data_IF_053826828633
#
_entry.id   IF_053826828633
#
_cell.length_a   1.000
_cell.length_b   1.000
_cell.length_c   1.000
_cell.angle_alpha   90.00
_cell.angle_beta   90.00
_cell.angle_gamma   90.00
#
_symmetry.space_group_name_H-M   'P 1'
#
loop_
_entity.id
_entity.type
_entity.pdbx_description
1 polymer ?
#
# COMPACT_ATOMS: atom_id res chain seq x y z
N UNK A 1 -36.41 -0.84 22.80
CA UNK A 1 -34.62 -0.80 22.91
C UNK A 1 -34.37 -1.27 21.72
N UNK A 2 -33.48 -0.39 20.20
CA UNK A 2 -32.75 -1.03 19.72
C UNK A 2 -31.45 -0.95 20.04
N UNK A 3 -30.99 -2.76 20.75
CA UNK A 3 -29.30 -2.82 20.48
C UNK A 3 -27.95 -1.98 19.59
N UNK A 4 -27.75 -1.36 19.61
CA UNK A 4 -26.39 -1.38 18.81
C UNK A 4 -25.46 -2.52 18.96
N UNK A 5 -25.52 -3.72 17.87
CA UNK A 5 -24.47 -4.68 17.65
C UNK A 5 -23.04 -4.32 17.04
N UNK A 6 -22.97 -2.88 16.81
CA UNK A 6 -21.42 -2.36 16.10
C UNK A 6 -20.38 -2.87 17.16
N UNK A 7 -19.55 -3.35 16.75
CA UNK A 7 -18.29 -4.59 16.97
C UNK A 7 -17.26 -3.28 17.05
N UNK A 8 -16.94 -2.63 18.81
CA UNK A 8 -15.80 -1.91 19.38
C UNK A 8 -14.67 -1.53 18.73
N UNK A 9 -13.75 -2.76 18.46
CA UNK A 9 -12.45 -3.03 18.20
C UNK A 9 -12.38 -3.14 16.40
N UNK A 10 -13.21 -3.04 15.85
CA UNK A 10 -13.58 -2.23 14.66
C UNK A 10 -12.28 -1.70 13.92
N UNK A 11 -11.15 -1.64 13.16
CA UNK A 11 -9.79 -1.20 12.71
C UNK A 11 -10.24 0.36 11.99
N UNK A 12 -9.62 1.66 12.29
CA UNK A 12 -10.08 3.34 11.89
C UNK A 12 -9.93 2.40 10.24
N UNK A 13 -10.17 3.85 9.48
CA UNK A 13 -9.92 3.44 8.07
C UNK A 13 -8.53 4.08 7.44
N UNK A 14 -7.97 4.88 8.85
CA UNK A 14 -6.53 5.25 8.18
C UNK A 14 -5.69 4.60 8.75
N UNK A 15 -6.16 3.24 9.70
CA UNK A 15 -5.33 2.41 9.84
C UNK A 15 -5.34 1.06 9.08
N UNK A 16 -6.17 0.99 8.50
CA UNK A 16 -6.67 0.05 7.50
C UNK A 16 -5.99 0.49 6.15
N UNK A 17 -5.69 1.87 5.81
CA UNK A 17 -4.94 2.44 4.52
C UNK A 17 -3.58 2.67 4.99
N UNK A 18 -3.46 2.65 5.48
CA UNK A 18 -1.58 2.11 6.43
C UNK A 18 -1.40 0.90 6.03
N UNK A 19 -1.84 -0.28 6.56
CA UNK A 19 -1.80 -1.52 6.43
C UNK A 19 -1.85 -1.69 5.07
N UNK A 20 -2.75 -1.70 4.18
CA UNK A 20 -3.03 -1.23 2.63
C UNK A 20 -1.51 -1.13 1.90
N UNK A 21 -1.06 0.05 2.16
CA UNK A 21 0.14 0.90 2.00
C UNK A 21 1.58 -0.26 2.33
N UNK A 22 1.52 -0.56 3.38
CA UNK A 22 2.62 -1.79 4.02
C UNK A 22 2.57 -3.46 3.13
N UNK A 23 1.00 -3.52 2.93
CA UNK A 23 1.33 -5.04 2.09
C UNK A 23 1.44 -4.67 0.74
N UNK A 24 1.38 -3.65 0.36
CA UNK A 24 1.47 -3.04 -1.43
C UNK A 24 3.03 -3.02 -1.43
N UNK A 25 3.99 -2.25 -0.52
CA UNK A 25 5.25 -1.85 -0.84
C UNK A 25 6.14 -3.13 -0.96
N UNK A 26 5.40 -4.64 -0.01
CA UNK A 26 5.96 -5.85 -0.42
C UNK A 26 5.96 -5.96 -2.04
N UNK A 27 5.57 -5.53 -2.82
CA UNK A 27 5.79 -5.82 -4.35
C UNK A 27 6.89 -5.42 -4.60
N UNK A 28 7.51 -4.11 -4.29
CA UNK A 28 8.79 -3.84 -4.58
C UNK A 28 10.08 -5.01 -4.79
N UNK A 29 10.59 -4.76 -5.59
CA UNK A 29 11.71 -4.99 -6.14
C UNK A 29 13.37 -4.84 -5.67
N UNK A 30 13.28 -3.46 -4.89
CA UNK A 30 14.50 -2.78 -4.89
C UNK A 30 14.99 -3.49 -3.34
N UNK A 31 16.16 -4.14 -3.48
CA UNK A 31 16.55 -4.79 -2.39
C UNK A 31 16.92 -3.65 -0.95
N UNK A 32 17.40 -2.77 -0.90
CA UNK A 32 17.05 -1.78 -0.07
C UNK A 32 16.12 -1.13 0.58
N UNK A 33 15.14 -0.64 -0.23
CA UNK A 33 14.29 0.40 0.05
C UNK A 33 13.06 0.02 -0.25
N UNK A 34 11.82 -0.71 0.45
CA UNK A 34 10.16 -0.81 0.11
C UNK A 34 9.55 0.38 0.83
N UNK A 35 8.56 1.01 -0.26
CA UNK A 35 7.52 2.28 -0.23
C UNK A 35 6.32 1.63 -0.44
N UNK A 36 5.42 1.89 0.11
CA UNK A 36 4.05 1.55 -0.51
C UNK A 36 2.99 2.71 -0.35
N UNK A 37 1.97 3.01 -1.52
CA UNK A 37 1.52 3.80 -1.48
C UNK A 37 -0.57 3.68 -1.65
N UNK A 38 -0.91 4.35 -0.81
CA UNK A 38 -2.58 3.59 -0.75
C UNK A 38 -3.15 5.57 -1.12
N UNK A 39 -4.09 5.85 -2.03
CA UNK A 39 -4.56 7.11 -2.57
C UNK A 39 -5.71 6.61 -2.24
N UNK A 40 -6.64 7.76 -1.45
CA UNK A 40 -7.57 7.21 -1.27
C UNK A 40 -8.63 8.52 -1.16
N UNK A 41 -9.82 8.04 -1.37
CA UNK A 41 -10.95 9.25 -1.83
C UNK A 41 -11.65 9.50 -0.62
N UNK A 42 -12.52 10.94 -0.77
CA UNK A 42 -13.00 11.34 0.45
C UNK A 42 -14.39 10.47 0.97
N UNK A 43 -14.41 9.73 0.42
CA UNK A 43 -15.84 8.70 0.77
C UNK A 43 -15.07 6.97 0.56
N UNK A 44 -13.62 7.16 1.41
CA UNK A 44 -13.03 5.69 2.22
C UNK A 44 -13.17 4.62 0.96
N UNK A 45 -13.12 5.09 -0.60
CA UNK A 45 -12.73 4.44 -1.15
C UNK A 45 -11.42 4.16 -1.57
N UNK A 46 -10.43 3.36 -2.15
CA UNK A 46 -9.62 3.46 -2.82
C UNK A 46 -9.52 3.20 -4.03
N UNK A 47 -8.78 4.47 -4.76
CA UNK A 47 -8.38 5.48 -5.93
C UNK A 47 -7.49 4.63 -6.68
N UNK A 48 -6.49 4.13 -6.23
CA UNK A 48 -5.07 3.87 -6.45
C UNK A 48 -3.88 3.27 -5.17
N UNK A 49 -3.36 1.98 -5.79
CA UNK A 49 -2.24 1.65 -5.15
C UNK A 49 -0.92 1.92 -5.70
N UNK A 50 0.07 2.00 -5.35
CA UNK A 50 1.52 1.92 -5.73
C UNK A 50 2.25 1.35 -4.61
N UNK A 51 4.14 1.39 -5.46
CA UNK A 51 5.16 0.93 -4.73
C UNK A 51 6.09 1.54 -5.44
N UNK A 52 7.50 1.80 -4.83
CA UNK A 52 8.59 1.93 -5.82
C UNK A 52 9.15 0.59 -7.02
N UNK A 53 9.39 0.71 -7.79
CA UNK A 53 9.68 -0.19 -8.32
C UNK A 53 10.04 0.61 -10.00
N UNK A 54 10.69 -0.79 -11.01
CA UNK A 54 11.35 0.02 -12.23
C UNK A 54 9.84 0.84 -12.97
N UNK A 55 9.78 1.61 -14.15
CA UNK A 55 9.12 1.66 -15.18
C UNK A 55 8.01 0.63 -16.13
N UNK A 56 7.27 0.81 -16.12
CA UNK A 56 6.61 -0.36 -17.06
C UNK A 56 7.05 -0.98 -18.13
N UNK A 57 6.96 -2.22 -18.33
CA UNK A 57 7.94 -2.64 -19.49
C UNK A 57 9.60 -3.34 -19.58
N UNK A 58 9.87 -2.07 -17.97
CA UNK A 58 11.63 -2.34 -18.08
C UNK A 58 11.74 -3.97 -17.86
N UNK A 59 12.29 -4.52 -18.00
CA UNK A 59 12.73 -5.82 -17.43
C UNK A 59 14.09 -5.39 -15.93
N UNK A 60 13.06 -6.14 -14.68
CA UNK A 60 13.72 -6.26 -13.92
C UNK A 60 14.96 -6.40 -13.42
N UNK A 61 15.28 -7.97 -13.99
CA UNK A 61 16.67 -8.42 -14.30
C UNK A 61 18.19 -7.05 -14.99
N UNK A 62 17.75 -6.17 -16.02
CA UNK A 62 18.47 -5.75 -16.37
C UNK A 62 18.50 -4.12 -15.61
N UNK A 63 17.63 -4.28 -14.36
CA UNK A 63 17.89 -2.56 -13.40
C UNK A 63 19.16 -2.95 -12.54
N UNK A 64 19.72 -1.65 -12.19
CA UNK A 64 20.85 -1.66 -11.78
C UNK A 64 20.50 -1.34 -10.48
N UNK A 65 20.00 -2.71 -9.61
CA UNK A 65 19.66 -2.06 -7.98
C UNK A 65 20.56 -2.17 -7.45
N UNK A 66 21.60 -1.90 -7.23
CA UNK A 66 22.40 -1.86 -6.68
C UNK A 66 22.90 -0.06 -6.32
N UNK A 67 23.57 0.24 -4.87
CA UNK A 67 24.07 1.69 -4.72
C UNK A 67 25.26 1.74 -4.87
N UNK A 68 25.89 2.61 -5.62
CA UNK A 68 27.52 2.92 -5.78
C UNK A 68 27.89 3.28 -4.33
#
# INVERSE_FOLDING_TARGET
>A
MKYNLERKDAMSWDAAFMAISMIIEKRSKDPSTQVGACIVGSDNRIISLGYNGTPNGYDDKEFPWGRD
#
